data_IF_009394928876
#
_entry.id   IF_009394928876
#
_cell.length_a   1.000
_cell.length_b   1.000
_cell.length_c   1.000
_cell.angle_alpha   90.00
_cell.angle_beta   90.00
_cell.angle_gamma   90.00
#
_symmetry.space_group_name_H-M   'P 1'
#
loop_
_entity.id
_entity.type
_entity.pdbx_description
1 polymer ?
#
# COMPACT_ATOMS: atom_id res chain seq x y z
N UNK A 1 22.10 -30.15 -9.54
CA UNK A 1 21.05 -31.13 -8.47
C UNK A 1 20.39 -30.00 -7.32
N UNK A 2 21.68 -29.63 -6.30
CA UNK A 2 21.89 -29.23 -5.05
C UNK A 2 20.82 -27.08 -5.65
N UNK A 3 21.50 -26.80 -6.29
CA UNK A 3 21.08 -24.92 -6.80
C UNK A 3 19.36 -25.35 -7.37
N UNK A 4 19.36 -26.37 -7.79
CA UNK A 4 17.84 -26.81 -8.66
C UNK A 4 16.59 -26.85 -7.26
N UNK A 5 17.87 -27.83 -6.70
CA UNK A 5 16.33 -27.85 -5.42
C UNK A 5 15.65 -26.92 -4.58
N UNK A 6 17.11 -25.89 -4.12
CA UNK A 6 16.91 -25.02 -3.32
C UNK A 6 16.10 -23.82 -4.07
N UNK A 7 16.44 -23.50 -5.22
CA UNK A 7 15.45 -22.42 -5.90
C UNK A 7 14.15 -23.02 -6.10
N UNK A 8 13.90 -24.38 -6.33
CA UNK A 8 12.07 -25.44 -6.12
C UNK A 8 11.85 -24.71 -4.52
N UNK A 9 12.48 -24.97 -3.49
CA UNK A 9 12.66 -24.80 -2.71
C UNK A 9 11.59 -23.53 -2.27
N UNK A 10 12.53 -22.43 -2.32
CA UNK A 10 12.34 -20.78 -2.39
C UNK A 10 10.94 -20.21 -3.20
N UNK A 11 11.04 -21.47 -4.45
CA UNK A 11 9.85 -21.07 -5.10
C UNK A 11 8.65 -21.28 -4.69
N UNK A 12 8.46 -22.53 -4.04
CA UNK A 12 7.57 -23.67 -3.00
C UNK A 12 7.63 -22.64 -1.75
N UNK A 13 8.33 -22.07 -0.92
CA UNK A 13 7.92 -22.00 -0.12
C UNK A 13 7.08 -20.88 0.44
N UNK A 14 6.02 -22.27 1.46
CA UNK A 14 4.86 -21.56 2.06
C UNK A 14 5.01 -20.92 3.56
N UNK A 15 4.42 -19.71 3.60
CA UNK A 15 3.98 -19.40 5.12
C UNK A 15 2.97 -20.06 6.12
N UNK A 16 3.28 -19.68 7.20
CA UNK A 16 2.28 -20.65 8.40
C UNK A 16 1.35 -19.93 9.12
N UNK A 17 0.51 -20.03 9.31
CA UNK A 17 -0.93 -19.59 10.04
C UNK A 17 -0.21 -20.06 11.49
N UNK A 18 0.05 -18.85 12.58
CA UNK A 18 -0.44 -19.03 13.88
C UNK A 18 -1.32 -18.93 14.56
N UNK A 19 -1.34 -19.75 15.82
CA UNK A 19 -2.10 -19.32 16.94
C UNK A 19 -1.60 -19.14 18.03
N UNK A 20 -2.52 -19.33 19.52
CA UNK A 20 -2.35 -18.86 20.49
C UNK A 20 -2.16 -19.87 21.58
N UNK A 21 -1.32 -19.78 22.09
CA UNK A 21 -0.63 -20.75 23.22
C UNK A 21 -0.55 -19.88 24.49
N UNK A 22 -0.81 -20.14 25.36
CA UNK A 22 -0.33 -19.78 26.99
C UNK A 22 0.86 -20.90 27.55
N UNK A 23 2.25 -19.61 27.65
CA UNK A 23 2.78 -19.85 28.05
C UNK A 23 3.64 -19.25 29.30
N UNK A 24 3.57 -20.25 30.01
CA UNK A 24 4.16 -19.79 31.68
C UNK A 24 5.74 -20.13 31.82
N UNK A 25 6.15 -18.85 31.98
CA UNK A 25 7.82 -18.83 32.26
C UNK A 25 8.23 -19.16 33.70
N UNK A 26 8.63 -20.36 33.47
CA UNK A 26 9.31 -21.00 35.14
C UNK A 26 11.19 -21.00 34.47
N UNK A 27 11.66 -20.35 35.39
CA UNK A 27 13.07 -20.15 35.77
C UNK A 27 13.57 -21.58 36.89
N UNK A 28 14.00 -22.24 36.13
CA UNK A 28 14.50 -23.52 37.24
C UNK A 28 13.37 -24.59 37.46
N UNK A 29 13.23 -24.91 38.60
CA UNK A 29 12.52 -25.84 39.12
C UNK A 29 11.09 -24.81 39.96
N UNK A 30 11.04 -23.38 40.32
CA UNK A 30 10.30 -22.32 40.54
C UNK A 30 9.69 -21.65 39.86
N UNK A 31 8.28 -21.87 39.92
CA UNK A 31 7.58 -20.53 39.43
C UNK A 31 7.86 -19.19 39.83
N UNK A 32 8.18 -18.38 38.66
CA UNK A 32 8.59 -16.95 38.98
C UNK A 32 7.20 -16.46 39.51
N UNK A 33 7.38 -15.85 41.13
CA UNK A 33 6.30 -15.29 41.44
C UNK A 33 6.75 -13.65 41.39
N UNK A 34 5.76 -12.65 41.30
CA UNK A 34 5.68 -11.53 40.93
C UNK A 34 7.01 -10.28 41.94
N UNK A 35 7.60 -11.37 42.84
CA UNK A 35 8.60 -10.62 43.85
C UNK A 35 9.86 -10.99 43.41
N UNK A 36 10.44 -11.93 42.20
CA UNK A 36 11.87 -12.16 42.13
C UNK A 36 12.55 -13.48 43.30
N UNK A 37 11.43 -13.69 44.19
CA UNK A 37 11.84 -15.24 44.91
C UNK A 37 11.20 -16.09 44.80
N UNK A 38 12.53 -16.98 44.68
CA UNK A 38 12.27 -18.52 44.64
C UNK A 38 11.15 -18.93 45.34
N UNK A 39 9.65 -18.87 45.24
CA UNK A 39 8.84 -19.59 46.11
C UNK A 39 8.50 -21.74 46.21
N UNK A 40 8.68 -21.67 47.37
CA UNK A 40 9.05 -23.58 47.66
C UNK A 40 7.32 -23.93 46.63
N UNK A 41 7.94 -25.22 46.41
CA UNK A 41 6.81 -26.51 45.85
C UNK A 41 5.66 -26.50 46.41
N UNK A 42 4.73 -25.97 46.20
CA UNK A 42 3.25 -26.14 46.93
C UNK A 42 2.19 -27.26 46.43
N UNK A 43 1.70 -28.57 47.00
CA UNK A 43 0.87 -29.42 45.86
C UNK A 43 -0.04 -29.02 45.07
N UNK A 44 -0.29 -29.42 43.61
CA UNK A 44 -1.39 -29.44 43.16
C UNK A 44 -2.61 -28.77 42.58
N UNK A 45 -2.46 -28.13 41.31
CA UNK A 45 -3.74 -27.19 40.44
C UNK A 45 -5.07 -27.63 40.36
N UNK A 46 -5.47 -27.83 41.49
CA UNK A 46 -6.82 -28.24 41.15
C UNK A 46 -7.37 -26.78 42.12
N UNK A 47 -8.10 -26.05 41.43
CA UNK A 47 -8.95 -24.70 41.69
C UNK A 47 -8.52 -23.18 42.15
N UNK A 48 -8.20 -23.34 40.82
CA UNK A 48 -9.29 -21.89 40.86
C UNK A 48 -9.89 -20.85 39.54
N UNK A 49 -11.09 -21.32 39.85
CA UNK A 49 -11.93 -20.79 38.53
C UNK A 49 -12.42 -19.69 39.38
N UNK A 50 -11.51 -18.24 39.57
CA UNK A 50 -12.66 -16.80 40.34
C UNK A 50 -11.78 -16.08 39.26
N UNK A 51 -12.74 -15.12 38.93
CA UNK A 51 -12.51 -13.81 38.29
C UNK A 51 -11.48 -12.72 38.54
N UNK A 52 -10.34 -12.99 38.31
CA UNK A 52 -9.64 -11.70 39.06
C UNK A 52 -8.66 -11.16 37.80
N UNK A 53 -8.68 -10.00 36.98
CA UNK A 53 -8.32 -9.61 36.02
C UNK A 53 -6.62 -8.79 35.75
N UNK A 54 -5.77 -9.55 36.88
CA UNK A 54 -4.42 -8.89 37.31
C UNK A 54 -3.24 -10.32 37.38
N UNK A 55 -3.40 -11.47 36.96
CA UNK A 55 -2.57 -12.68 36.97
C UNK A 55 -1.42 -12.61 35.91
N UNK A 56 -0.24 -11.73 36.07
CA UNK A 56 0.27 -11.78 35.10
C UNK A 56 1.96 -13.14 35.19
N UNK A 57 1.10 -14.27 35.45
CA UNK A 57 1.85 -15.10 35.35
C UNK A 57 1.82 -16.11 33.83
N UNK A 58 0.82 -16.32 33.00
CA UNK A 58 0.85 -16.19 31.42
C UNK A 58 0.66 -15.36 30.57
N UNK A 59 2.23 -15.38 29.43
CA UNK A 59 2.18 -14.85 28.15
C UNK A 59 1.59 -15.60 26.68
N UNK A 60 1.06 -14.54 26.19
CA UNK A 60 -0.08 -15.65 25.14
C UNK A 60 1.54 -15.42 23.98
N UNK A 61 1.89 -16.20 23.55
CA UNK A 61 2.73 -16.87 22.15
C UNK A 61 1.99 -17.33 21.07
N UNK A 62 2.52 -16.86 20.33
CA UNK A 62 1.94 -17.50 18.58
C UNK A 62 2.70 -18.03 18.19
N UNK A 63 2.48 -19.67 18.28
CA UNK A 63 3.36 -20.69 16.92
C UNK A 63 2.32 -21.19 16.06
N UNK A 64 3.32 -21.32 15.04
CA UNK A 64 3.18 -22.27 13.45
C UNK A 64 1.71 -23.33 14.07
N UNK A 65 0.96 -23.69 13.23
CA UNK A 65 -0.15 -24.69 13.63
C UNK A 65 0.31 -25.94 13.62
N UNK A 66 1.22 -25.84 12.07
CA UNK A 66 1.93 -27.00 12.07
C UNK A 66 3.55 -27.38 12.44
N UNK A 67 3.55 -26.61 13.54
CA UNK A 67 4.96 -26.58 14.20
C UNK A 67 6.34 -27.01 13.75
N UNK A 68 6.29 -26.31 12.28
CA UNK A 68 7.27 -26.12 11.69
C UNK A 68 8.50 -25.63 11.99
N UNK A 69 8.15 -24.72 13.52
CA UNK A 69 9.74 -23.88 13.92
C UNK A 69 10.20 -24.93 14.50
N UNK A 70 9.47 -26.30 14.86
CA UNK A 70 10.53 -27.59 16.03
C UNK A 70 9.91 -27.11 17.25
N UNK A 71 8.56 -26.63 17.43
CA UNK A 71 8.11 -26.13 19.03
C UNK A 71 7.80 -27.92 19.06
N UNK A 72 7.26 -28.33 20.23
CA UNK A 72 6.54 -29.53 21.17
C UNK A 72 5.58 -29.59 20.17
N UNK A 73 5.20 -30.73 19.50
CA UNK A 73 3.99 -30.97 18.62
C UNK A 73 2.68 -31.34 19.97
N UNK A 74 2.88 -31.88 20.95
CA UNK A 74 2.01 -31.89 22.12
C UNK A 74 1.37 -30.76 22.03
N UNK A 75 1.60 -29.60 22.04
CA UNK A 75 1.03 -28.36 22.37
C UNK A 75 -0.07 -28.05 21.62
N UNK A 76 -1.13 -27.61 21.78
CA UNK A 76 -2.59 -27.72 21.40
C UNK A 76 -2.35 -26.17 21.18
N UNK A 77 -1.77 -26.02 19.88
CA UNK A 77 -2.65 -24.70 19.01
C UNK A 77 -3.45 -24.20 18.66
N UNK A 78 -4.63 -22.92 19.75
CA UNK A 78 -5.78 -22.65 19.39
C UNK A 78 -5.80 -21.46 18.58
N UNK A 79 -7.03 -21.25 17.69
CA UNK A 79 -6.84 -19.49 16.97
C UNK A 79 -7.29 -18.85 18.44
N UNK A 80 -6.59 -17.06 17.61
CA UNK A 80 -6.59 -16.21 18.84
C UNK A 80 -8.34 -15.99 18.99
N UNK A 81 -9.35 -15.62 17.62
CA UNK A 81 -10.72 -15.34 17.91
C UNK A 81 -10.97 -15.81 16.57
N UNK A 82 -12.60 -16.40 16.60
CA UNK A 82 -13.15 -16.74 15.20
C UNK A 82 -13.33 -15.50 14.07
N UNK A 83 -12.58 -15.76 13.68
CA UNK A 83 -12.09 -15.37 12.10
C UNK A 83 -11.09 -14.23 11.91
N UNK A 84 -10.46 -14.36 12.76
CA UNK A 84 -9.17 -13.66 13.11
C UNK A 84 -8.16 -14.41 12.73
N UNK A 85 -7.25 -14.66 11.53
CA UNK A 85 -6.05 -15.10 11.29
C UNK A 85 -4.76 -14.24 11.03
N UNK A 86 -3.97 -14.93 12.00
CA UNK A 86 -2.21 -14.66 11.84
C UNK A 86 -1.35 -15.42 10.56
N UNK A 87 -1.09 -14.51 10.25
CA UNK A 87 -0.08 -15.30 8.66
C UNK A 87 1.17 -14.72 9.28
N UNK A 88 2.14 -15.93 9.01
CA UNK A 88 3.70 -15.90 8.89
C UNK A 88 4.01 -15.63 7.42
N UNK A 89 4.86 -15.10 6.97
CA UNK A 89 5.39 -15.72 5.83
C UNK A 89 6.57 -16.20 5.55
N UNK A 90 6.89 -17.03 4.43
CA UNK A 90 8.22 -17.72 4.51
C UNK A 90 9.94 -16.53 4.04
N UNK A 91 10.85 -17.01 4.30
CA UNK A 91 12.09 -15.97 4.48
C UNK A 91 11.92 -15.16 3.40
N UNK A 92 11.74 -15.01 2.54
CA UNK A 92 11.19 -14.35 0.94
C UNK A 92 10.28 -14.12 0.83
N UNK A 93 9.60 -12.43 0.43
CA UNK A 93 8.83 -12.23 -0.14
C UNK A 93 8.85 -11.30 -2.16
N UNK A 94 8.98 -12.76 -2.60
CA UNK A 94 9.64 -12.23 -4.03
C UNK A 94 8.74 -12.21 -5.40
N UNK A 95 9.10 -11.48 -6.09
CA UNK A 95 8.00 -11.62 -7.33
C UNK A 95 7.37 -13.40 -7.97
N UNK A 96 8.60 -14.05 -7.93
CA UNK A 96 8.00 -15.76 -8.11
C UNK A 96 7.73 -16.52 -6.98
N UNK A 97 7.47 -16.44 -5.54
CA UNK A 97 6.64 -16.91 -4.76
C UNK A 97 5.15 -16.11 -3.95
N UNK A 98 5.51 -14.79 -4.43
CA UNK A 98 4.40 -14.17 -3.61
C UNK A 98 2.93 -14.98 -3.95
N UNK A 99 2.87 -14.82 -5.62
CA UNK A 99 1.04 -15.80 -6.04
C UNK A 99 1.01 -16.82 -4.75
N UNK A 100 2.14 -18.02 -4.92
CA UNK A 100 2.00 -18.88 -4.28
C UNK A 100 1.47 -18.61 -2.96
N UNK A 101 2.12 -18.02 -2.05
CA UNK A 101 2.07 -17.92 -0.52
C UNK A 101 0.20 -16.82 -0.55
N UNK A 102 0.66 -16.10 -1.34
CA UNK A 102 -1.13 -15.37 -0.72
C UNK A 102 -2.00 -15.95 -1.44
N UNK A 103 -2.12 -17.17 -2.53
CA UNK A 103 -2.97 -18.15 -3.09
C UNK A 103 -3.49 -18.93 -1.84
N UNK A 104 -2.32 -19.46 -1.21
CA UNK A 104 -2.39 -20.78 -0.07
C UNK A 104 -3.38 -20.04 1.03
N UNK A 105 -2.65 -18.62 1.66
CA UNK A 105 -3.31 -17.63 2.51
C UNK A 105 -4.88 -17.68 2.28
N UNK A 106 -5.73 -16.55 1.13
CA UNK A 106 -6.45 -16.82 0.98
C UNK A 106 -7.56 -18.07 0.90
N UNK A 107 -6.82 -19.10 -0.12
CA UNK A 107 -7.54 -20.14 -0.18
C UNK A 107 -8.15 -21.17 1.36
N UNK A 108 -6.84 -20.78 2.39
CA UNK A 108 -7.16 -21.39 3.52
C UNK A 108 -8.22 -20.84 4.39
N UNK A 109 -8.62 -18.80 3.80
CA UNK A 109 -8.91 -17.91 4.71
C UNK A 109 -10.49 -18.44 3.93
N UNK A 110 -10.70 -18.84 2.93
CA UNK A 110 -12.01 -18.75 2.76
C UNK A 110 -12.60 -20.46 2.57
N UNK A 111 -11.33 -21.27 3.17
CA UNK A 111 -12.85 -23.02 3.69
C UNK A 111 -12.86 -22.36 5.25
N UNK A 112 -12.40 -21.38 5.75
CA UNK A 112 -12.34 -21.29 6.94
C UNK A 112 -13.34 -20.25 7.65
N UNK A 113 -13.98 -19.50 6.61
CA UNK A 113 -14.83 -18.59 6.75
C UNK A 113 -15.81 -18.15 5.95
N UNK A 114 -16.91 -17.60 6.20
CA UNK A 114 -18.00 -17.29 6.04
C UNK A 114 -18.07 -16.01 5.08
N UNK A 115 -18.95 -15.66 4.16
CA UNK A 115 -18.83 -13.76 3.21
C UNK A 115 -19.58 -13.55 4.37
N UNK A 116 -19.11 -12.26 4.71
CA UNK A 116 -19.65 -11.38 5.60
C UNK A 116 -21.13 -10.63 5.25
N UNK A 117 -21.12 -10.69 4.03
CA UNK A 117 -22.47 -9.93 3.38
C UNK A 117 -22.96 -11.59 2.70
N UNK A 118 -24.30 -12.21 2.82
CA UNK A 118 -24.43 -12.78 2.33
C UNK A 118 -25.25 -12.20 1.27
N UNK A 119 -25.36 -11.74 0.08
CA UNK A 119 -26.01 -11.07 -1.26
C UNK A 119 -26.24 -11.97 -1.67
N UNK A 120 -27.61 -12.39 -1.12
CA UNK A 120 -28.70 -13.57 -2.13
C UNK A 120 -28.99 -12.81 -3.31
N UNK A 121 -28.43 -12.70 -4.03
CA UNK A 121 -29.13 -12.85 -5.28
C UNK A 121 -30.16 -12.96 -6.08
N UNK A 122 -31.18 -12.55 -6.00
CA UNK A 122 -32.51 -13.32 -6.55
C UNK A 122 -32.50 -13.92 -8.23
N UNK A 123 -31.82 -13.19 -9.30
CA UNK A 123 -32.28 -13.90 -10.36
C UNK A 123 -30.16 -14.20 -10.76
N UNK A 124 -29.28 -14.91 -11.61
CA UNK A 124 -28.75 -14.96 -12.20
C UNK A 124 -27.45 -13.53 -12.51
N UNK A 125 -28.79 -13.08 -13.00
CA UNK A 125 -28.59 -11.87 -13.99
C UNK A 125 -27.73 -10.53 -12.90
N UNK A 126 -28.68 -10.21 -11.44
CA UNK A 126 -28.13 -9.71 -10.63
C UNK A 126 -26.77 -9.90 -10.20
N UNK A 127 -25.98 -10.59 -10.35
CA UNK A 127 -24.82 -10.99 -9.99
C UNK A 127 -23.82 -10.14 -10.37
N UNK A 128 -22.82 -9.53 -9.58
CA UNK A 128 -21.72 -9.33 -10.36
C UNK A 128 -20.73 -9.74 -11.07
N UNK A 129 -20.35 -9.57 -12.15
CA UNK A 129 -19.59 -10.23 -13.31
C UNK A 129 -18.31 -11.37 -12.18
N UNK A 130 -18.02 -10.49 -11.28
CA UNK A 130 -16.99 -10.94 -10.15
C UNK A 130 -17.63 -12.23 -9.49
N UNK A 131 -18.79 -12.14 -9.00
CA UNK A 131 -19.21 -13.14 -7.90
C UNK A 131 -19.33 -14.75 -8.40
N UNK A 132 -17.90 -16.00 -8.61
CA UNK A 132 -18.35 -16.76 -9.02
C UNK A 132 -19.44 -17.45 -8.81
N UNK A 133 -20.24 -16.99 -7.70
CA UNK A 133 -21.48 -17.67 -7.48
C UNK A 133 -21.54 -19.21 -7.51
N UNK A 134 -22.64 -20.33 -7.27
CA UNK A 134 -22.66 -21.28 -7.88
C UNK A 134 -23.04 -21.34 -8.56
N UNK A 135 -22.52 -22.14 -9.76
CA UNK A 135 -22.49 -22.82 -11.35
C UNK A 135 -24.00 -22.96 -11.23
N UNK A 136 -24.66 -22.81 -12.15
CA UNK A 136 -26.08 -23.31 -12.65
C UNK A 136 -26.50 -24.74 -12.26
N UNK A 137 -27.48 -24.94 -11.46
CA UNK A 137 -27.85 -26.37 -10.99
C UNK A 137 -26.81 -26.87 -9.64
N UNK A 138 -26.01 -26.21 -9.23
CA UNK A 138 -25.32 -26.41 -7.97
C UNK A 138 -26.22 -25.71 -6.83
N UNK A 139 -26.83 -26.44 -5.64
CA UNK A 139 -26.95 -25.76 -4.76
C UNK A 139 -25.68 -24.46 -3.60
N UNK A 140 -25.73 -23.81 -3.20
CA UNK A 140 -25.28 -22.78 -2.52
C UNK A 140 -24.73 -23.93 -1.27
N UNK A 141 -23.42 -24.21 -1.11
CA UNK A 141 -23.31 -24.16 0.46
C UNK A 141 -23.75 -23.91 1.31
N UNK A 142 -24.01 -24.31 2.44
CA UNK A 142 -24.81 -24.10 3.58
C UNK A 142 -23.15 -23.66 4.03
N UNK A 143 -22.60 -22.65 4.35
CA UNK A 143 -21.14 -22.39 5.35
C UNK A 143 -21.74 -21.46 6.93
N UNK A 144 -22.95 -22.05 7.26
CA UNK A 144 -23.80 -20.99 8.32
C UNK A 144 -22.55 -21.19 9.45
N UNK A 145 -22.26 -22.43 9.89
CA UNK A 145 -21.42 -22.91 10.89
C UNK A 145 -20.24 -22.02 10.79
N UNK A 146 -19.46 -21.22 9.59
CA UNK A 146 -18.30 -20.76 9.87
C UNK A 146 -18.53 -19.32 10.05
N UNK A 147 -16.93 -18.89 11.37
CA UNK A 147 -17.44 -17.61 11.41
C UNK A 147 -16.97 -16.16 10.19
N UNK A 148 -17.46 -15.35 10.10
CA UNK A 148 -17.19 -14.23 9.35
C UNK A 148 -15.65 -13.75 9.35
N UNK A 149 -15.15 -13.87 8.06
CA UNK A 149 -14.08 -13.00 8.60
C UNK A 149 -13.77 -11.30 8.67
N UNK A 150 -13.05 -11.31 10.34
CA UNK A 150 -13.16 -9.47 11.01
C UNK A 150 -11.60 -9.25 10.85
N UNK A 151 -10.64 -10.25 11.09
CA UNK A 151 -8.85 -9.45 10.56
C UNK A 151 -8.02 -10.39 10.10
N UNK A 152 -7.06 -9.31 9.57
CA UNK A 152 -5.82 -10.63 8.97
C UNK A 152 -4.51 -9.72 9.36
N UNK A 153 -3.91 -10.79 10.34
CA UNK A 153 -2.65 -10.17 10.97
C UNK A 153 -1.32 -10.79 9.77
N UNK A 154 -1.13 -9.73 9.27
CA UNK A 154 0.40 -9.96 8.09
C UNK A 154 1.60 -9.90 9.04
N UNK A 155 2.33 -11.34 9.79
CA UNK A 155 3.75 -11.39 10.10
C UNK A 155 4.17 -11.30 9.36
N UNK A 156 5.53 -10.07 9.10
CA UNK A 156 6.13 -9.83 8.36
C UNK A 156 7.71 -10.16 9.05
N UNK A 157 7.72 -11.07 10.37
CA UNK A 157 8.93 -10.88 11.08
C UNK A 157 9.91 -12.16 10.44
N UNK A 158 9.85 -12.41 9.63
CA UNK A 158 10.38 -13.75 9.01
C UNK A 158 10.84 -13.46 7.18
N UNK A 159 10.57 -12.27 6.94
CA UNK A 159 10.84 -11.80 5.82
C UNK A 159 12.45 -10.28 5.78
N UNK A 160 12.93 -11.27 5.12
CA UNK A 160 14.56 -10.67 5.17
C UNK A 160 14.67 -9.85 3.80
N UNK A 161 14.14 -10.13 3.00
CA UNK A 161 14.21 -9.12 0.94
C UNK A 161 12.36 -9.65 0.35
N UNK A 162 12.38 -7.76 0.22
CA UNK A 162 11.14 -7.75 -0.62
C UNK A 162 11.52 -6.87 -1.65
N UNK A 163 10.92 -7.90 -2.99
CA UNK A 163 11.85 -7.40 -4.22
C UNK A 163 10.87 -5.65 -4.39
N UNK A 164 12.01 -4.28 -5.08
CA UNK A 164 11.69 -3.43 -4.98
C UNK A 164 11.05 -3.01 -6.10
N UNK A 165 9.51 -3.36 -6.34
CA UNK A 165 8.65 -3.09 -7.69
C UNK A 165 8.14 -1.52 -7.55
N UNK A 166 8.53 -1.10 -9.40
CA UNK A 166 7.59 0.38 -9.31
C UNK A 166 6.00 0.41 -9.43
N UNK A 167 5.65 0.79 -8.27
CA UNK A 167 4.07 1.16 -8.84
C UNK A 167 3.39 2.12 -8.94
N UNK A 168 2.74 2.34 -10.20
CA UNK A 168 2.09 3.33 -11.31
C UNK A 168 0.52 3.17 -10.23
N UNK A 169 -0.06 4.11 -10.51
CA UNK A 169 -1.29 4.64 -9.75
C UNK A 169 -1.86 5.67 -11.49
N UNK A 170 -2.93 4.71 -12.13
CA UNK A 170 -3.69 5.71 -13.08
C UNK A 170 -5.23 5.45 -12.38
N UNK A 171 -6.04 6.78 -12.83
CA UNK A 171 -6.86 7.15 -12.13
C UNK A 171 -7.39 7.90 -11.13
N UNK A 172 -6.46 7.76 -10.33
CA UNK A 172 -7.06 7.75 -9.12
C UNK A 172 -7.91 8.90 -9.08
N UNK A 173 -8.94 9.28 -8.83
CA UNK A 173 -9.86 10.45 -8.87
C UNK A 173 -10.37 10.71 -7.18
N UNK A 174 -10.18 10.00 -6.22
CA UNK A 174 -10.51 10.08 -5.13
C UNK A 174 -9.31 10.66 -4.35
N UNK A 175 -9.49 12.20 -4.04
CA UNK A 175 -8.17 12.72 -3.01
C UNK A 175 -7.53 12.38 -1.96
N UNK A 176 -8.92 11.44 -1.29
CA UNK A 176 -8.50 10.92 -0.07
C UNK A 176 -7.21 9.85 -0.07
N UNK A 177 -7.72 8.78 -1.14
CA UNK A 177 -7.01 7.82 -1.58
C UNK A 177 -5.58 8.03 -2.04
N UNK A 178 -5.71 9.48 -3.18
CA UNK A 178 -4.35 9.76 -3.34
C UNK A 178 -3.59 10.36 -2.73
N UNK A 179 -4.26 11.06 -1.47
CA UNK A 179 -3.24 11.25 0.03
C UNK A 179 -2.73 9.87 0.58
N UNK A 180 -3.55 8.88 1.04
CA UNK A 180 -2.94 8.25 1.61
C UNK A 180 -2.02 6.83 0.58
N UNK A 181 -2.26 6.41 -0.03
CA UNK A 181 -0.99 6.59 -1.02
C UNK A 181 0.44 7.31 -1.07
N UNK A 182 0.32 8.19 -0.96
CA UNK A 182 1.19 9.52 -1.06
C UNK A 182 1.92 9.60 0.29
N UNK A 183 1.00 9.62 1.36
CA UNK A 183 1.72 9.72 2.86
C UNK A 183 2.33 8.47 3.38
N UNK A 184 2.16 6.50 2.51
CA UNK A 184 2.75 5.81 2.27
C UNK A 184 4.02 5.70 1.75
N UNK A 185 4.41 6.66 1.08
CA UNK A 185 5.31 7.27 -0.01
C UNK A 185 5.54 6.56 -1.26
N UNK A 186 4.29 5.77 -2.03
CA UNK A 186 3.81 5.44 -2.74
C UNK A 186 3.98 6.73 -4.21
N UNK A 187 4.36 6.71 -5.03
CA UNK A 187 4.63 8.04 -5.99
C UNK A 187 6.01 8.35 -6.51
N UNK A 188 6.97 8.04 -6.26
CA UNK A 188 8.00 8.18 -5.58
C UNK A 188 8.87 7.28 -6.61
N UNK A 189 10.06 7.61 -7.20
CA UNK A 189 11.29 7.02 -7.90
C UNK A 189 11.93 6.55 -6.64
N UNK A 190 11.99 5.04 -6.32
CA UNK A 190 13.38 4.07 -5.67
C UNK A 190 15.04 4.84 -5.75
N UNK A 191 15.40 5.91 -4.80
CA UNK A 191 16.77 5.49 -4.92
C UNK A 191 17.53 4.88 -5.16
N UNK A 192 18.37 4.11 -6.17
CA UNK A 192 18.87 3.18 -6.54
C UNK A 192 20.42 3.37 -5.43
N UNK A 193 20.32 2.31 -4.38
CA UNK A 193 21.77 2.41 -3.09
C UNK A 193 23.16 2.07 -4.66
N UNK A 194 23.99 3.14 -5.13
CA UNK A 194 25.02 3.20 -5.38
C UNK A 194 25.73 3.85 -5.92
N UNK A 195 25.04 4.64 -7.20
CA UNK A 195 25.30 5.55 -8.36
C UNK A 195 24.66 6.44 -8.90
N UNK A 196 24.27 7.76 -7.80
CA UNK A 196 23.56 8.78 -7.84
C UNK A 196 22.25 8.30 -8.25
N UNK A 197 21.49 9.58 -8.36
CA UNK A 197 20.03 9.51 -8.82
C UNK A 197 19.92 9.31 -10.05
N UNK A 198 19.57 7.99 -10.63
CA UNK A 198 19.35 7.34 -11.98
C UNK A 198 18.55 8.46 -12.55
N UNK A 199 18.82 8.98 -13.67
CA UNK A 199 17.62 10.22 -14.40
C UNK A 199 16.96 9.29 -14.85
N UNK A 200 15.98 9.06 -13.70
CA UNK A 200 14.24 9.04 -14.50
C UNK A 200 13.73 9.95 -15.10
N UNK A 201 13.02 9.46 -16.70
CA UNK A 201 12.26 10.29 -17.28
C UNK A 201 10.90 10.26 -17.05
N UNK A 202 10.96 11.53 -16.57
CA UNK A 202 9.30 11.85 -16.38
C UNK A 202 8.66 12.23 -17.72
N UNK A 203 7.10 11.36 -17.89
CA UNK A 203 6.52 11.89 -18.91
C UNK A 203 5.22 12.45 -18.26
N UNK A 204 5.61 13.73 -18.56
CA UNK A 204 4.10 14.65 -18.16
C UNK A 204 3.15 14.67 -19.20
N UNK A 205 1.85 14.54 -18.76
CA UNK A 205 0.44 14.89 -19.40
C UNK A 205 -0.05 16.76 -19.41
N UNK A 206 0.54 16.69 -20.78
CA UNK A 206 -0.06 18.50 -20.93
C UNK A 206 -1.19 18.32 -21.45
N UNK A 207 -1.74 19.49 -21.39
CA UNK A 207 -2.95 20.29 -21.83
C UNK A 207 -2.70 21.36 -22.64
N UNK A 208 -3.17 21.96 -23.54
CA UNK A 208 -2.90 22.80 -24.13
C UNK A 208 -4.51 23.78 -24.04
N UNK A 209 -3.61 24.63 -22.67
CA UNK A 209 -4.96 25.58 -22.29
C UNK A 209 -4.95 26.79 -23.90
N UNK A 210 -5.78 26.85 -24.43
CA UNK A 210 -6.12 27.73 -25.50
C UNK A 210 -5.50 28.94 -25.59
N UNK A 211 -4.92 29.48 -26.68
CA UNK A 211 -4.29 30.91 -27.11
C UNK A 211 -5.07 32.24 -26.46
N UNK A 212 -5.37 33.21 -26.85
CA UNK A 212 -5.62 34.37 -26.89
C UNK A 212 -7.06 33.94 -26.93
N UNK A 213 -7.97 33.04 -27.55
CA UNK A 213 -8.88 33.51 -27.70
C UNK A 213 -9.90 31.99 -27.05
N UNK A 214 -9.17 31.45 -25.93
CA UNK A 214 -9.88 30.22 -25.04
C UNK A 214 -10.84 31.07 -24.42
N UNK A 215 -11.67 29.78 -23.76
CA UNK A 215 -12.80 30.06 -22.86
C UNK A 215 -12.17 30.72 -21.44
N UNK A 216 -10.84 30.04 -21.36
CA UNK A 216 -10.05 30.16 -20.00
C UNK A 216 -9.23 31.62 -19.96
N UNK A 217 -8.64 32.01 -21.12
CA UNK A 217 -8.47 33.75 -21.48
C UNK A 217 -10.03 34.45 -21.54
N UNK A 218 -11.11 34.17 -21.77
CA UNK A 218 -11.73 35.00 -22.05
C UNK A 218 -12.42 34.95 -20.02
N UNK A 219 -12.81 34.20 -19.59
CA UNK A 219 -13.07 34.17 -18.24
C UNK A 219 -12.20 34.86 -17.20
N UNK A 220 -11.00 34.46 -17.31
CA UNK A 220 -9.90 35.63 -16.78
C UNK A 220 -10.02 36.94 -16.82
N UNK A 221 -10.20 37.60 -18.27
CA UNK A 221 -10.35 38.56 -19.01
C UNK A 221 -11.51 39.43 -18.21
N UNK A 222 -13.02 38.34 -18.16
CA UNK A 222 -14.15 38.84 -16.94
C UNK A 222 -13.98 39.23 -16.28
N UNK A 223 -13.05 38.22 -15.23
CA UNK A 223 -12.57 38.33 -14.27
C UNK A 223 -12.28 39.53 -13.86
N UNK A 224 -10.87 39.77 -14.16
CA UNK A 224 -10.43 40.77 -14.48
C UNK A 224 -11.33 42.34 -14.65
N UNK A 225 -12.01 42.34 -15.45
CA UNK A 225 -13.12 43.10 -15.82
C UNK A 225 -13.85 43.40 -14.58
N UNK A 226 -14.39 42.32 -14.30
CA UNK A 226 -15.55 42.63 -12.94
C UNK A 226 -14.59 43.25 -11.65
N UNK A 227 -13.48 42.69 -11.24
CA UNK A 227 -12.64 43.38 -10.43
C UNK A 227 -12.39 45.01 -10.39
N UNK A 228 -12.09 45.67 -11.68
CA UNK A 228 -12.05 46.64 -11.93
C UNK A 228 -13.03 47.39 -11.87
N UNK A 229 -14.58 47.02 -12.21
CA UNK A 229 -15.73 47.25 -12.16
C UNK A 229 -16.54 47.41 -10.54
N UNK A 230 -15.68 46.77 -9.45
CA UNK A 230 -16.09 46.59 -8.20
C UNK A 230 -15.09 48.31 -7.67
N UNK A 231 -14.46 48.69 -8.20
CA UNK A 231 -13.58 49.68 -7.45
C UNK A 231 -14.04 51.29 -8.29
N UNK A 232 -15.03 51.47 -8.98
CA UNK A 232 -15.26 53.02 -9.29
C UNK A 232 -16.74 53.22 -8.86
N UNK A 233 -17.11 53.27 -7.38
CA UNK A 233 -18.32 54.08 -6.75
C UNK A 233 -18.10 54.50 -5.72
N UNK A 234 -16.70 54.94 -5.18
CA UNK A 234 -16.05 56.01 -4.42
C UNK A 234 -14.42 56.73 -4.61
N UNK A 235 -14.06 57.88 -4.88
CA UNK A 235 -13.12 58.54 -4.14
C UNK A 235 -11.99 58.60 -5.23
N UNK A 236 -11.92 60.24 -5.81
CA UNK A 236 -11.18 60.39 -6.87
C UNK A 236 -9.83 60.81 -6.03
N UNK A 237 -8.47 60.48 -6.32
CA UNK A 237 -7.10 60.76 -6.16
C UNK A 237 -6.39 59.46 -7.13
N UNK A 238 -5.60 59.98 -8.52
CA UNK A 238 -4.55 59.42 -8.83
C UNK A 238 -3.46 58.90 -8.03
N UNK A 239 -3.13 57.58 -7.78
CA UNK A 239 -2.42 56.89 -6.80
C UNK A 239 -1.57 56.11 -8.11
N UNK A 240 0.16 56.72 -8.59
CA UNK A 240 1.13 55.86 -9.17
C UNK A 240 1.08 54.66 -8.54
N UNK A 241 1.29 53.87 -9.80
CA UNK A 241 1.84 52.43 -9.80
C UNK A 241 1.97 52.00 -8.39
N UNK A 242 1.81 51.44 -7.80
CA UNK A 242 1.93 50.59 -6.61
C UNK A 242 1.95 49.09 -7.27
N UNK A 243 3.38 48.78 -7.69
CA UNK A 243 3.46 46.99 -7.81
C UNK A 243 3.17 46.07 -7.26
N UNK A 244 1.70 46.17 -7.19
CA UNK A 244 1.04 44.50 -6.29
C UNK A 244 1.89 43.52 -6.73
N UNK A 245 2.41 43.04 -6.01
CA UNK A 245 2.95 41.71 -5.89
C UNK A 245 2.08 40.68 -6.19
N UNK A 246 2.42 39.64 -7.00
CA UNK A 246 1.72 38.55 -7.96
C UNK A 246 2.21 37.45 -6.51
N UNK A 247 0.44 37.44 -5.86
CA UNK A 247 0.15 36.66 -5.10
C UNK A 247 0.21 35.47 -5.81
N UNK A 248 2.19 34.49 -5.63
CA UNK A 248 2.23 33.28 -6.05
C UNK A 248 1.38 32.14 -4.99
N UNK A 249 0.50 31.14 -5.77
CA UNK A 249 -0.20 30.13 -4.82
C UNK A 249 0.75 29.78 -4.06
N UNK A 250 0.77 29.96 -2.39
CA UNK A 250 1.32 28.99 -1.41
C UNK A 250 1.96 27.66 -1.94
N UNK A 251 3.19 27.90 -2.29
CA UNK A 251 3.67 26.34 -2.59
C UNK A 251 4.66 25.90 -1.37
N UNK A 252 3.75 25.35 -0.74
CA UNK A 252 4.11 24.27 -0.01
C UNK A 252 5.40 23.81 -0.48
N UNK A 253 6.11 24.02 0.77
CA UNK A 253 7.99 23.65 0.67
C UNK A 253 7.91 22.38 0.57
N UNK A 254 8.18 21.59 -0.53
CA UNK A 254 8.90 20.32 -0.92
C UNK A 254 9.72 20.35 -2.00
N UNK A 255 10.37 19.58 -2.07
CA UNK A 255 11.67 19.55 -3.02
C UNK A 255 11.75 19.27 -4.53
N UNK A 256 9.95 19.56 -5.20
CA UNK A 256 9.33 19.45 -6.14
C UNK A 256 9.64 20.78 -7.35
N UNK A 257 10.44 21.79 -6.50
CA UNK A 257 10.77 22.83 -7.54
C UNK A 257 11.53 22.35 -8.51
N UNK A 258 12.65 21.48 -8.52
CA UNK A 258 14.09 21.52 -9.68
C UNK A 258 13.37 21.18 -10.84
N UNK A 259 12.31 20.40 -10.92
CA UNK A 259 11.54 19.65 -12.18
C UNK A 259 10.59 21.28 -12.90
N UNK A 260 10.44 21.47 -12.24
CA UNK A 260 9.58 23.22 -13.14
C UNK A 260 10.82 23.65 -13.73
N UNK A 261 11.65 24.26 -13.03
CA UNK A 261 12.55 24.74 -13.77
C UNK A 261 13.57 24.20 -14.83
N UNK A 262 13.35 23.20 -14.65
CA UNK A 262 13.95 22.08 -15.34
C UNK A 262 13.25 22.04 -16.98
N UNK A 263 11.91 22.05 -17.02
CA UNK A 263 11.27 21.98 -17.89
C UNK A 263 10.88 23.28 -18.70
N UNK A 264 11.20 24.63 -18.06
CA UNK A 264 11.12 25.66 -18.78
C UNK A 264 12.46 25.87 -19.47
N UNK A 265 13.59 25.10 -18.87
CA UNK A 265 14.48 25.18 -20.21
C UNK A 265 14.63 24.30 -21.60
N UNK A 266 13.59 23.37 -21.43
CA UNK A 266 14.06 22.11 -22.56
C UNK A 266 13.05 22.48 -23.52
N UNK A 267 13.92 22.28 -24.82
CA UNK A 267 13.47 22.66 -26.21
C UNK A 267 12.36 22.49 -26.30
N UNK A 268 11.48 21.19 -25.87
CA UNK A 268 9.96 20.99 -26.38
C UNK A 268 9.68 22.29 -25.95
N UNK A 269 9.35 22.89 -24.67
CA UNK A 269 8.64 23.67 -24.35
C UNK A 269 8.61 25.28 -24.85
N UNK A 270 10.05 25.24 -25.02
CA UNK A 270 10.69 26.80 -26.07
C UNK A 270 10.09 27.03 -27.60
N UNK A 271 9.41 25.80 -27.89
CA UNK A 271 9.19 25.73 -29.37
C UNK A 271 7.44 26.43 -29.39
N UNK A 272 6.63 26.06 -28.43
CA UNK A 272 5.52 26.34 -28.17
C UNK A 272 5.11 27.22 -27.51
N UNK A 273 5.21 28.57 -27.45
CA UNK A 273 4.37 29.78 -26.42
C UNK A 273 3.19 29.73 -26.65
N UNK A 274 2.44 28.44 -26.56
CA UNK A 274 1.04 28.63 -26.07
C UNK A 274 1.18 28.27 -24.59
N UNK A 275 -0.17 28.90 -23.71
CA UNK A 275 -0.03 28.59 -22.18
C UNK A 275 -0.37 26.81 -22.29
N UNK A 276 0.68 26.32 -21.99
CA UNK A 276 0.15 25.15 -21.66
C UNK A 276 0.20 24.71 -19.65
N UNK A 277 -0.99 23.98 -19.73
CA UNK A 277 -0.85 23.56 -18.15
C UNK A 277 -0.53 22.11 -18.05
N UNK A 278 -0.52 21.63 -17.30
CA UNK A 278 -0.22 20.30 -16.86
C UNK A 278 -1.25 19.69 -15.90
N UNK A 279 -1.80 18.32 -17.04
CA UNK A 279 -2.87 17.80 -16.06
C UNK A 279 -2.91 17.18 -14.99
N UNK A 280 -1.60 16.71 -14.51
CA UNK A 280 -1.37 15.61 -12.96
C UNK A 280 -0.43 16.72 -12.67
N UNK A 281 0.02 16.52 -11.24
CA UNK A 281 0.64 17.58 -10.23
C UNK A 281 2.05 16.75 -10.73
N UNK A 282 3.44 17.07 -10.64
CA UNK A 282 4.62 17.14 -11.34
C UNK A 282 5.83 16.25 -9.89
N UNK A 283 4.62 16.73 -8.54
CA UNK A 283 5.02 16.18 -7.45
C UNK A 283 5.52 14.47 -7.19
N UNK A 284 4.69 14.24 -8.02
CA UNK A 284 3.89 12.29 -7.96
C UNK A 284 4.07 11.84 -9.48
N UNK A 285 5.37 11.73 -9.38
CA UNK A 285 5.59 10.69 -11.23
C UNK A 285 5.13 9.56 -11.26
N UNK A 286 4.81 8.75 -10.41
CA UNK A 286 3.93 7.56 -10.75
C UNK A 286 2.74 7.49 -10.40
N UNK A 287 1.93 8.83 -10.68
CA UNK A 287 0.56 9.21 -10.64
C UNK A 287 0.13 9.41 -11.51
N UNK A 288 -0.39 8.61 -12.78
CA UNK A 288 -0.82 9.17 -14.21
C UNK A 288 -2.36 9.45 -13.99
N UNK A 289 -2.52 10.19 -15.14
CA UNK A 289 -3.95 10.49 -15.17
C UNK A 289 -5.10 9.34 -16.09
N UNK A 290 -4.11 8.72 -16.99
CA UNK A 290 -4.92 7.87 -17.73
C UNK A 290 -3.84 6.55 -17.80
N UNK A 291 -4.27 5.42 -18.34
CA UNK A 291 -3.19 4.16 -18.44
C UNK A 291 -2.40 4.36 -19.37
N UNK A 292 -2.75 4.95 -20.51
CA UNK A 292 -1.91 5.23 -21.15
C UNK A 292 -0.60 6.05 -21.19
N UNK A 293 -0.61 7.14 -20.33
CA UNK A 293 0.50 7.62 -19.65
C UNK A 293 1.62 6.95 -18.52
N UNK A 294 0.62 5.81 -18.12
CA UNK A 294 1.27 4.87 -17.07
C UNK A 294 2.28 3.72 -17.51
N UNK A 295 1.55 3.61 -18.99
CA UNK A 295 2.33 2.17 -19.56
C UNK A 295 3.49 2.91 -20.35
N UNK A 296 3.34 4.43 -20.79
CA UNK A 296 4.67 5.23 -21.75
C UNK A 296 5.56 5.30 -20.62
N UNK A 297 5.24 5.29 -19.51
CA UNK A 297 6.13 5.89 -18.28
C UNK A 297 7.29 4.75 -17.68
N UNK A 298 6.52 3.95 -17.81
CA UNK A 298 6.91 2.67 -17.50
C UNK A 298 8.02 1.95 -18.33
N UNK A 299 7.20 1.74 -19.71
CA UNK A 299 8.45 1.53 -20.82
C UNK A 299 9.71 2.05 -20.94
N UNK A 300 9.35 3.41 -20.71
CA UNK A 300 10.47 4.58 -20.98
C UNK A 300 11.31 4.73 -19.66
N UNK A 301 10.63 3.96 -18.47
CA UNK A 301 12.02 4.06 -17.35
C UNK A 301 12.78 2.73 -17.08
N UNK A 302 12.36 1.65 -18.14
CA UNK A 302 13.17 0.00 -18.89
C UNK A 302 13.34 0.65 -19.12
N UNK A 303 13.48 0.91 -20.18
CA UNK A 303 14.52 1.54 -21.69
C UNK A 303 15.75 2.35 -21.25
N UNK A 304 15.29 3.35 -20.31
CA UNK A 304 16.71 4.31 -20.01
C UNK A 304 17.49 3.21 -19.14
N UNK A 305 16.63 2.61 -18.45
CA UNK A 305 17.66 1.71 -17.21
C UNK A 305 18.52 0.69 -17.52
N UNK A 306 18.02 0.08 -18.97
CA UNK A 306 18.65 -1.12 -19.54
C UNK A 306 19.77 -0.61 -20.49
N UNK A 307 19.42 0.89 -21.18
CA UNK A 307 20.19 1.55 -21.90
C UNK A 307 21.81 1.96 -21.07
N UNK A 308 21.56 2.15 -20.01
CA UNK A 308 22.75 2.11 -18.94
C UNK A 308 23.19 1.05 -18.56
N UNK A 309 22.61 0.14 -18.14
CA UNK A 309 23.74 -1.11 -18.19
C UNK A 309 24.31 -1.97 -18.81
N UNK A 310 24.06 -1.55 -20.07
CA UNK A 310 24.87 -1.83 -21.31
C UNK A 310 25.93 -0.97 -21.65
N UNK A 311 25.74 0.09 -20.91
CA UNK A 311 26.68 1.09 -21.15
C UNK A 311 28.38 1.10 -20.03
N UNK A 312 27.73 0.39 -19.13
CA UNK A 312 28.52 -0.23 -18.36
C UNK A 312 29.19 -1.76 -17.95
N UNK A 313 28.68 -2.53 -19.13
CA UNK A 313 29.45 -3.68 -19.28
C UNK A 313 30.61 -4.13 -20.38
N UNK A 314 31.11 -2.61 -20.77
CA UNK A 314 32.27 -2.48 -22.06
C UNK A 314 33.76 -1.77 -21.59
#
# INVERSE_FOLDING_TARGET
>A
MSVFLLLWRLVKARGDFLGKVRVHSVIGDHLIDEHGKYGPVGPTPEQTLAEDDTNDTYRNVYLPVTHADGSNPQISVQHPYPGVFIYRFSEGFVYPNANSETDYLVHTIFKETRRTNIATYPTLGDRPWNDPGPRRGKPVEDRSDLPTLRAIILDFSSVDHVDPVQWHFANINNRWTKRALVSAGFGWPSPTSHDGFHRWKPIFSVAEIGGRSSAAAVAERDRLNSLVKADDLEGGRPKSAIVRERTEPEVSSNEGGDYIKQLDTTTAYKAKRNNIALVSGLNRPFFHIDVTSAVHTAISNIEGSGSLAKLIEV
#
